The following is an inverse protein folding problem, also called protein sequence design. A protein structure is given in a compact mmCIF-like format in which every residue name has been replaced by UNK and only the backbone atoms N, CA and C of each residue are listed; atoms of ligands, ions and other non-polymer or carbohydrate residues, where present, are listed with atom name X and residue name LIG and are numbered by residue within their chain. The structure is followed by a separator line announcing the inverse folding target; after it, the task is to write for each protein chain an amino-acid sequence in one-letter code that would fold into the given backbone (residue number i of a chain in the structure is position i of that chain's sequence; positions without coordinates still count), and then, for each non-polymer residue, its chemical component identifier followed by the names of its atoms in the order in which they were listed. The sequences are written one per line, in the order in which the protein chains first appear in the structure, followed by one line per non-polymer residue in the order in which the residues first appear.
data_IF_378823175241
#
_entry.id   IF_378823175241
#
_cell.length_a   1.000
_cell.length_b   1.000
_cell.length_c   1.000
_cell.angle_alpha   90.00
_cell.angle_beta   90.00
_cell.angle_gamma   90.00
#
_symmetry.space_group_name_H-M   'P 1'
#
loop_
_entity.id
_entity.type
_entity.pdbx_description
1 polymer ?
#
# COMPACT_ATOMS: atom_id res chain seq x y z
N UNK A 1 -4.94 -5.45 0.33
CA UNK A 1 -4.18 -4.36 -0.48
C UNK A 1 -3.95 -3.74 -1.73
N UNK A 2 -4.55 -2.73 -1.43
CA UNK A 2 -4.74 -2.12 -3.19
C UNK A 2 -3.65 -1.90 -4.42
N UNK A 3 -3.34 -2.81 -4.91
CA UNK A 3 -1.93 -2.36 -5.59
C UNK A 3 -2.38 -2.03 -6.96
N UNK A 4 -3.34 -1.54 -7.40
CA UNK A 4 -4.17 -0.75 -8.31
C UNK A 4 -3.92 0.90 -7.89
N UNK A 5 -4.04 1.15 -6.48
CA UNK A 5 -3.93 2.80 -6.32
C UNK A 5 -2.60 2.91 -6.51
N UNK A 6 -1.31 2.20 -6.67
CA UNK A 6 0.05 2.83 -6.61
C UNK A 6 0.48 2.34 -8.33
N UNK A 7 0.75 3.55 -9.23
CA UNK A 7 0.87 3.36 -10.84
C UNK A 7 2.39 2.41 -10.83
N UNK A 8 2.92 1.87 -9.83
CA UNK A 8 4.31 1.17 -9.92
C UNK A 8 4.14 -0.19 -9.94
N UNK A 9 2.76 -0.92 -9.34
CA UNK A 9 2.70 -1.64 -8.77
C UNK A 9 1.27 -2.02 -9.85
N UNK A 10 0.30 -1.43 -10.46
CA UNK A 10 -0.19 -1.75 -11.48
C UNK A 10 -0.28 -3.07 -12.68
N UNK A 11 1.04 -3.27 -12.97
CA UNK A 11 1.51 -4.88 -13.51
C UNK A 11 1.11 -6.18 -12.39
N UNK A 12 1.19 -6.14 -11.52
CA UNK A 12 0.73 -6.53 -9.95
C UNK A 12 -1.14 -6.86 -10.10
N UNK A 13 -1.56 -6.23 -10.26
CA UNK A 13 -2.95 -6.54 -9.91
C UNK A 13 -3.79 -7.23 -11.11
N UNK A 14 -4.55 -8.27 -10.05
CA UNK A 14 -5.28 -9.20 -10.81
C UNK A 14 -6.56 -8.98 -11.01
N UNK A 15 -6.67 -7.50 -11.13
CA UNK A 15 -8.05 -7.21 -12.11
C UNK A 15 -9.14 -6.67 -10.81
N UNK A 16 -9.39 -6.91 -9.29
CA UNK A 16 -9.71 -6.42 -8.25
C UNK A 16 -8.97 -5.81 -7.48
N UNK A 17 -7.73 -4.84 -7.63
CA UNK A 17 -6.88 -4.32 -6.61
C UNK A 17 -5.99 -5.24 -5.82
N UNK A 18 -6.17 -6.72 -6.23
CA UNK A 18 -5.48 -7.53 -5.19
C UNK A 18 -3.73 -8.10 -6.32
N UNK A 19 -2.98 -8.10 -5.65
CA UNK A 19 -1.66 -8.83 -6.21
C UNK A 19 -1.93 -10.04 -6.67
N UNK A 20 -1.68 -10.61 -7.94
CA UNK A 20 -1.83 -11.65 -8.62
C UNK A 20 -0.70 -12.98 -8.11
N UNK A 21 -0.06 -12.23 -7.27
CA UNK A 21 0.83 -12.98 -6.42
C UNK A 21 0.83 -13.43 -5.01
N UNK A 22 -0.89 -12.98 -4.55
CA UNK A 22 -0.78 -13.19 -3.16
C UNK A 22 -2.12 -14.37 -3.38
N UNK A 23 -1.40 -15.05 -2.14
CA UNK A 23 -1.91 -16.54 -1.90
C UNK A 23 -2.54 -16.55 -0.06
N UNK A 24 -3.47 -16.32 0.08
CA UNK A 24 -3.82 -15.79 1.58
C UNK A 24 -2.86 -14.67 2.32
N UNK A 25 -1.92 -15.27 2.79
CA UNK A 25 -1.35 -13.91 3.51
C UNK A 25 0.15 -14.32 2.97
N UNK A 26 0.69 -15.08 1.94
CA UNK A 26 1.89 -15.20 1.42
C UNK A 26 1.96 -14.99 0.37
N UNK A 27 3.19 -14.00 0.18
CA UNK A 27 3.70 -13.96 -1.59
C UNK A 27 3.96 -14.92 -2.20
N UNK A 28 3.68 -15.51 -3.30
CA UNK A 28 4.26 -16.71 -4.03
C UNK A 28 5.64 -16.43 -4.83
N UNK A 29 6.12 -15.16 -5.23
CA UNK A 29 6.97 -14.69 -5.09
C UNK A 29 7.90 -14.13 -4.02
N UNK A 30 7.96 -14.56 -2.82
CA UNK A 30 8.29 -13.93 -1.86
C UNK A 30 10.10 -13.49 -1.95
N UNK A 31 11.07 -14.28 -2.85
CA UNK A 31 12.30 -13.98 -2.93
C UNK A 31 12.77 -13.14 -4.00
N UNK A 32 12.38 -13.70 -5.22
CA UNK A 32 11.51 -12.59 -5.85
C UNK A 32 10.98 -11.05 -6.27
N UNK A 33 10.41 -10.98 -5.10
CA UNK A 33 9.53 -9.52 -4.81
C UNK A 33 9.91 -8.18 -5.21
N UNK A 34 9.19 -7.74 -6.21
CA UNK A 34 10.01 -6.10 -6.89
C UNK A 34 10.58 -5.03 -5.10
N UNK A 35 11.65 -4.59 -5.74
CA UNK A 35 11.99 -4.00 -4.40
C UNK A 35 11.09 -2.61 -3.45
N UNK A 36 10.25 -2.65 -4.50
CA UNK A 36 8.85 -2.00 -3.66
C UNK A 36 8.10 -2.54 -2.83
N UNK A 37 8.09 -3.85 -2.76
CA UNK A 37 7.66 -5.02 -1.95
C UNK A 37 8.33 -5.22 -0.82
N UNK A 38 9.21 -4.69 -0.75
CA UNK A 38 10.38 -4.80 0.58
C UNK A 38 11.25 -3.69 0.95
N UNK A 39 10.79 -3.19 2.44
CA UNK A 39 10.34 -2.13 2.83
C UNK A 39 12.72 -1.91 3.09
N UNK A 40 12.98 -2.75 3.49
CA UNK A 40 14.24 -2.48 4.13
C UNK A 40 15.32 -2.58 2.56
N UNK A 41 14.87 -2.90 1.42
CA UNK A 41 15.71 -2.58 0.10
C UNK A 41 15.17 -1.07 -0.29
N UNK A 42 14.17 -1.16 -0.36
CA UNK A 42 13.34 0.77 -0.34
C UNK A 42 14.27 1.65 0.58
N UNK A 43 14.63 1.20 1.56
CA UNK A 43 15.38 1.93 2.49
C UNK A 43 16.46 2.29 2.32
N UNK A 44 17.25 1.42 1.95
CA UNK A 44 19.00 0.86 1.02
C UNK A 44 18.83 1.26 0.31
N UNK A 45 18.08 1.27 -1.03
CA UNK A 45 18.09 1.84 -2.30
C UNK A 45 17.87 3.85 -2.15
N UNK A 46 16.63 4.19 -1.76
CA UNK A 46 16.40 5.06 -2.11
C UNK A 46 15.83 6.16 -0.61
N UNK A 47 15.86 5.93 0.88
CA UNK A 47 15.54 6.59 1.57
C UNK A 47 16.62 7.21 3.14
N UNK A 48 17.60 6.09 2.61
CA UNK A 48 18.92 5.72 3.74
C UNK A 48 19.78 7.43 3.93
N UNK A 49 19.63 7.92 2.79
CA UNK A 49 20.64 9.39 2.90
C UNK A 49 19.62 10.14 2.89
N UNK A 50 18.36 10.24 3.30
CA UNK A 50 17.19 11.24 3.46
C UNK A 50 16.62 11.34 5.28
N UNK A 51 16.97 10.05 5.63
CA UNK A 51 16.36 9.74 7.01
C UNK A 51 17.06 8.50 7.77
N UNK A 52 17.33 8.24 9.12
CA UNK A 52 17.47 6.97 9.42
C UNK A 52 16.15 6.06 9.49
N UNK A 53 16.94 4.68 9.84
CA UNK A 53 15.86 3.37 9.32
C UNK A 53 14.58 3.70 10.49
N UNK A 54 14.87 4.04 11.50
CA UNK A 54 14.04 4.21 12.34
C UNK A 54 12.78 5.16 12.25
N UNK A 55 13.38 6.48 11.86
CA UNK A 55 12.21 7.56 11.03
C UNK A 55 11.66 6.81 9.53
N UNK A 56 11.98 6.29 8.66
CA UNK A 56 11.47 5.48 8.20
C UNK A 56 10.34 4.41 8.72
N UNK A 57 11.07 3.69 9.36
CA UNK A 57 10.02 2.57 10.03
C UNK A 57 8.54 3.30 10.66
N UNK A 58 8.78 4.36 11.31
CA UNK A 58 7.80 4.92 11.91
C UNK A 58 6.98 5.83 10.83
N UNK A 59 7.32 6.43 9.48
CA UNK A 59 6.92 6.92 8.31
C UNK A 59 5.68 6.02 8.15
N UNK A 60 6.68 4.53 7.90
CA UNK A 60 5.58 3.41 7.06
C UNK A 60 4.21 3.04 7.83
N UNK A 61 4.95 3.03 9.23
CA UNK A 61 3.45 2.65 10.30
C UNK A 61 2.20 3.65 10.44
N UNK A 62 2.92 4.72 10.25
CA UNK A 62 1.97 6.31 9.84
C UNK A 62 1.35 5.94 8.81
N UNK A 63 1.65 5.69 7.04
CA UNK A 63 0.79 5.29 6.60
C UNK A 63 -0.29 4.08 6.44
N UNK A 64 0.03 2.95 7.48
CA UNK A 64 -0.09 2.13 7.37
C UNK A 64 -1.99 2.59 8.48
N UNK A 65 -1.49 3.16 9.25
CA UNK A 65 -2.55 3.79 10.53
C UNK A 65 -3.34 4.61 9.69
N UNK A 66 -2.80 5.50 8.59
CA UNK A 66 -3.92 6.48 7.52
C UNK A 66 -4.57 5.54 6.86
N UNK A 67 -4.29 4.53 6.57
CA UNK A 67 -4.71 4.03 4.83
C UNK A 67 -6.12 2.74 5.89
N UNK A 68 -5.29 2.14 7.03
CA UNK A 68 -6.52 1.40 7.95
C UNK A 68 -7.77 2.73 8.34
N UNK A 69 -7.65 3.86 8.54
CA UNK A 69 -8.65 4.95 8.96
C UNK A 69 -9.41 5.34 8.19
N UNK A 70 -8.97 5.48 7.06
CA UNK A 70 -9.48 5.60 5.18
C UNK A 70 -10.91 4.55 5.09
N UNK A 71 -10.00 3.44 5.30
CA UNK A 71 -10.88 1.88 4.83
C UNK A 71 -12.19 1.98 6.39
N UNK A 72 -11.81 2.20 7.65
CA UNK A 72 -12.98 2.48 8.36
C UNK A 72 -13.57 3.87 7.94
N UNK A 73 -13.57 4.33 7.71
CA UNK A 73 -14.60 5.77 7.30
C UNK A 73 -14.67 5.74 5.97
N UNK A 74 -15.13 5.07 5.12
CA UNK A 74 -15.25 3.78 4.07
C UNK A 74 -16.56 3.16 4.47
N UNK A 75 -16.53 2.66 5.36
CA UNK A 75 -17.18 1.91 6.22
C UNK A 75 -18.51 2.32 6.83
N UNK A 76 -17.77 3.52 7.59
CA UNK A 76 -19.46 4.22 8.44
C UNK A 76 -19.66 5.27 7.42
N UNK A 77 -19.24 5.96 5.98
CA UNK A 77 -19.32 6.83 5.95
C UNK A 77 -20.41 6.22 4.07
N UNK A 78 -21.72 5.30 4.44
CA UNK A 78 -22.16 5.02 3.21
C UNK A 78 -22.47 6.50 2.61
N UNK A 79 -22.48 5.85 0.77
CA UNK A 79 -22.24 6.39 0.00
C UNK A 79 -23.25 8.00 -0.15
N UNK A 80 -21.34 9.04 -0.27
CA UNK A 80 -21.84 10.56 -0.06
C UNK A 80 -22.08 11.05 -2.23
N UNK A 81 -21.70 10.14 -2.51
CA UNK A 81 -22.14 10.37 -4.05
C UNK A 81 -22.90 10.77 -4.45
N UNK A 82 -24.42 11.36 -3.73
CA UNK A 82 -25.58 12.35 -4.27
C UNK A 82 -26.04 13.41 -3.59
N UNK A 83 -24.97 14.86 -3.46
CA UNK A 83 -25.64 15.68 -2.66
C UNK A 83 -24.72 17.20 -3.37
N UNK A 84 -24.46 17.48 -4.52
CA UNK A 84 -24.31 18.21 -5.21
C UNK A 84 -25.23 18.63 -6.45
N UNK A 85 -26.74 18.29 -6.46
CA UNK A 85 -28.01 18.76 -7.99
C UNK A 85 -28.90 19.37 -6.77
N UNK A 86 -29.27 20.52 -6.19
CA UNK A 86 -30.38 21.65 -5.85
C UNK A 86 -30.05 22.49 -5.18
#
# INVERSE_FOLDING_TARGET
MHVDRVELLRGLDRGDGQCRYLEGRLCTIYDERPDICNVDKMYDRFFRDLMSKKEYYQRNLEGCRDIRKQHETEFLGGDKRNEKKG
#
